data_IF_855516767745
#
_entry.id   IF_855516767745
#
_cell.length_a   1.000
_cell.length_b   1.000
_cell.length_c   1.000
_cell.angle_alpha   90.00
_cell.angle_beta   90.00
_cell.angle_gamma   90.00
#
_symmetry.space_group_name_H-M   'P 1'
#
loop_
_entity.id
_entity.type
_entity.pdbx_description
1 polymer ?
#
# COMPACT_ATOMS: atom_id res chain seq x y z
N UNK A 1 0.78 11.81 2.14
CA UNK A 1 -1.02 12.28 1.66
C UNK A 1 -1.66 12.64 2.91
N UNK A 2 -2.25 13.63 3.24
CA UNK A 2 -3.29 13.98 4.15
C UNK A 2 -4.71 13.03 3.85
N UNK A 3 -5.29 13.04 5.36
CA UNK A 3 -6.67 12.67 4.99
C UNK A 3 -7.18 13.41 3.45
N UNK A 4 -7.54 14.19 3.57
CA UNK A 4 -8.44 14.80 2.74
C UNK A 4 -7.98 14.76 1.42
N UNK A 5 -6.61 14.77 1.01
CA UNK A 5 -6.17 14.54 -0.17
C UNK A 5 -6.69 13.00 -0.38
N UNK A 6 -6.54 12.00 0.42
CA UNK A 6 -7.14 10.82 -0.12
C UNK A 6 -8.39 10.79 -0.09
N UNK A 7 -8.77 11.71 0.68
CA UNK A 7 -10.70 11.65 -0.10
C UNK A 7 -10.71 12.47 -1.66
N UNK A 8 -10.50 12.84 -2.24
CA UNK A 8 -10.36 12.97 -3.28
C UNK A 8 -9.66 12.08 -4.44
N UNK A 9 -9.13 11.40 -4.09
CA UNK A 9 -8.14 10.48 -4.53
C UNK A 9 -9.51 8.96 -4.61
N UNK A 10 -10.08 8.76 -3.84
CA UNK A 10 -11.08 7.76 -3.54
C UNK A 10 -11.39 7.18 -4.39
N UNK A 11 -12.05 8.16 -5.40
CA UNK A 11 -13.78 7.94 -6.27
C UNK A 11 -12.55 7.14 -7.71
N UNK A 12 -11.20 7.16 -7.71
CA UNK A 12 -10.70 6.99 -9.06
C UNK A 12 -9.66 5.55 -8.19
N UNK A 13 -9.32 5.63 -6.74
CA UNK A 13 -8.45 4.66 -6.44
C UNK A 13 -8.26 3.27 -6.98
N UNK A 14 -9.64 2.65 -6.71
CA UNK A 14 -9.68 1.17 -7.03
C UNK A 14 -9.69 0.97 -8.63
N UNK A 15 -10.09 2.28 -9.03
CA UNK A 15 -10.40 1.79 -10.83
C UNK A 15 -9.04 2.14 -11.53
N UNK A 16 -8.13 2.70 -10.92
CA UNK A 16 -6.64 3.05 -11.43
C UNK A 16 -5.85 1.99 -11.00
N UNK A 17 -5.79 1.34 -9.94
CA UNK A 17 -5.44 0.70 -9.33
C UNK A 17 -5.48 -1.15 -9.39
N UNK A 18 -6.32 -1.48 -9.93
CA UNK A 18 -6.96 -2.29 -10.81
C UNK A 18 -6.65 -2.33 -12.06
N UNK A 19 -6.61 -1.57 -12.91
CA UNK A 19 -5.64 -1.52 -13.97
C UNK A 19 -3.77 -1.41 -14.27
N UNK A 20 -3.92 -1.21 -12.63
CA UNK A 20 -2.58 -0.87 -12.63
C UNK A 20 -1.48 -2.31 -11.64
N UNK A 21 -1.27 -2.21 -10.54
CA UNK A 21 -0.19 -3.29 -10.13
C UNK A 21 -0.64 -4.54 -9.31
N UNK A 22 -2.34 -4.15 -9.10
CA UNK A 22 -2.80 -5.11 -7.92
C UNK A 22 -3.02 -6.57 -8.88
N UNK A 23 -3.19 -6.50 -10.30
CA UNK A 23 -3.17 -7.72 -10.67
C UNK A 23 -1.70 -8.32 -10.64
N UNK A 24 -0.96 -8.18 -10.73
CA UNK A 24 0.34 -8.45 -10.51
C UNK A 24 0.45 -9.04 -8.91
N UNK A 25 0.50 -8.30 -8.11
CA UNK A 25 0.09 -8.44 -6.56
C UNK A 25 -0.78 -9.76 -6.00
N UNK A 26 -1.97 -9.92 -6.72
CA UNK A 26 -2.81 -10.93 -7.15
C UNK A 26 -2.00 -12.25 -7.40
N UNK A 27 -1.46 -12.08 -8.65
CA UNK A 27 0.02 -13.35 -8.70
C UNK A 27 0.84 -13.90 -8.04
N UNK A 28 1.38 -13.16 -7.74
CA UNK A 28 2.69 -12.56 -6.70
C UNK A 28 2.73 -12.88 -5.44
N UNK A 29 1.73 -12.40 -4.27
CA UNK A 29 1.63 -12.46 -2.84
C UNK A 29 1.32 -13.85 -2.43
N UNK A 30 -0.02 -14.41 -3.29
CA UNK A 30 -0.51 -16.17 -2.76
C UNK A 30 0.43 -16.37 -2.44
N UNK A 31 1.50 -17.25 -2.97
CA UNK A 31 2.74 -18.37 -2.58
C UNK A 31 3.17 -17.87 -1.37
N UNK A 32 3.53 -16.39 -1.34
CA UNK A 32 4.45 -15.93 -0.16
C UNK A 32 3.49 -15.97 1.06
N UNK A 33 2.15 -16.30 1.24
CA UNK A 33 1.41 -16.62 2.39
C UNK A 33 1.01 -18.15 2.46
N UNK A 34 1.22 -18.61 1.74
CA UNK A 34 1.31 -20.34 1.60
C UNK A 34 1.92 -20.98 2.82
N UNK A 35 0.81 -20.78 3.72
CA UNK A 35 1.82 -21.68 5.03
C UNK A 35 1.61 -20.41 6.29
N UNK A 36 1.15 -19.57 5.79
CA UNK A 36 1.08 -18.93 7.77
C UNK A 36 -0.48 -19.04 7.72
N UNK A 37 -0.41 -19.37 8.88
CA UNK A 37 -1.79 -20.16 10.05
C UNK A 37 -2.03 -19.00 10.96
N UNK A 38 -1.22 -18.21 11.41
CA UNK A 38 -1.30 -17.21 12.63
C UNK A 38 -2.10 -16.09 11.67
N UNK A 39 -2.01 -14.91 12.68
CA UNK A 39 -2.53 -13.66 12.19
C UNK A 39 -1.90 -12.65 11.10
N UNK A 40 -2.12 -11.87 10.44
CA UNK A 40 -1.26 -11.15 9.18
C UNK A 40 -2.10 -9.59 9.40
N UNK A 41 -0.65 -8.93 9.51
CA UNK A 41 -1.10 -8.00 9.59
C UNK A 41 -0.41 -7.05 8.01
N UNK A 42 -1.52 -6.45 7.77
CA UNK A 42 -1.42 -5.16 6.41
C UNK A 42 -1.29 -3.61 6.80
N UNK A 43 0.03 -3.02 6.78
CA UNK A 43 -0.28 -2.03 7.08
C UNK A 43 -0.73 -1.15 5.32
N UNK A 44 -1.38 -0.31 5.91
CA UNK A 44 -1.63 0.35 4.59
C UNK A 44 -3.09 0.08 3.51
N UNK A 45 -3.80 -0.64 4.72
CA UNK A 45 -4.70 -1.25 3.72
C UNK A 45 -6.07 -0.87 3.11
N UNK A 46 -5.87 0.67 2.95
CA UNK A 46 -6.44 1.43 1.88
C UNK A 46 -8.36 1.11 1.59
N UNK A 47 -8.66 0.87 0.60
CA UNK A 47 -9.79 0.31 0.04
C UNK A 47 -10.04 -1.43 0.36
N UNK A 48 -8.89 -1.45 0.94
CA UNK A 48 -9.68 -3.30 1.13
C UNK A 48 -9.02 -4.02 0.08
N UNK A 49 -8.46 -3.79 -1.03
CA UNK A 49 -8.16 -4.85 -2.17
C UNK A 49 -7.34 -5.98 -2.06
N UNK A 50 -6.25 -5.94 -1.52
CA UNK A 50 -5.20 -6.56 -0.85
C UNK A 50 -5.73 -7.20 0.28
N UNK A 51 -6.72 -6.45 1.22
CA UNK A 51 -6.98 -7.29 2.28
C UNK A 51 -8.03 -8.17 1.99
N UNK A 52 -8.75 -8.36 0.77
CA UNK A 52 -9.51 -9.38 0.47
C UNK A 52 -8.31 -10.63 -0.33
N UNK A 53 -8.09 -10.59 -0.90
CA UNK A 53 -6.64 -11.42 -0.58
C UNK A 53 -5.89 -11.96 0.25
N UNK A 54 -5.54 -11.35 1.17
CA UNK A 54 -5.09 -11.73 2.45
C UNK A 54 -6.08 -12.66 3.52
N UNK A 55 -7.44 -12.51 2.61
CA UNK A 55 -8.34 -13.00 3.98
C UNK A 55 -8.67 -14.22 3.31
N UNK A 56 -8.75 -14.63 1.38
CA UNK A 56 -8.82 -15.54 0.61
C UNK A 56 -7.77 -16.96 1.09
N UNK A 57 -6.66 -15.90 1.70
CA UNK A 57 -5.32 -16.79 0.92
C UNK A 57 -4.78 -17.17 2.55
N UNK A 58 -5.02 -17.01 3.74
CA UNK A 58 -4.98 -17.30 5.24
C UNK A 58 -6.04 -17.69 5.53
N UNK A 59 -6.05 -18.26 7.23
CA UNK A 59 -6.86 -18.44 8.07
C UNK A 59 -7.39 -17.46 9.18
N UNK A 60 -5.53 -17.03 9.62
CA UNK A 60 -5.39 -16.70 10.94
C UNK A 60 -6.30 -14.74 10.69
N UNK A 61 -6.50 -14.33 12.09
CA UNK A 61 -7.06 -12.78 12.04
C UNK A 61 -5.90 -11.88 11.36
N UNK A 62 -7.02 -10.76 10.84
CA UNK A 62 -6.49 -9.46 10.01
C UNK A 62 -6.56 -8.83 10.52
N UNK A 63 -5.56 -7.65 10.92
CA UNK A 63 -5.12 -6.39 11.44
C UNK A 63 -5.01 -5.47 10.16
N UNK A 64 -5.56 -4.95 9.96
CA UNK A 64 -6.01 -4.10 8.58
C UNK A 64 -5.64 -2.37 8.87
N UNK A 65 -4.71 -2.21 9.02
CA UNK A 65 -4.37 -0.73 9.60
C UNK A 65 -4.37 0.39 8.25
N UNK A 66 -4.76 1.36 8.48
CA UNK A 66 -5.39 2.30 7.45
C UNK A 66 -5.75 3.89 8.53
N UNK A 67 -4.80 4.45 8.54
CA UNK A 67 -5.30 6.15 9.01
C UNK A 67 -6.35 6.57 8.60
N UNK A 68 -6.74 6.59 6.94
CA UNK A 68 -7.38 7.36 6.11
C UNK A 68 -8.70 7.15 6.39
N UNK A 69 -10.00 8.17 7.10
CA UNK A 69 -11.19 7.86 6.94
C UNK A 69 -11.85 7.46 5.68
N UNK A 70 -11.51 7.98 4.75
CA UNK A 70 -11.67 7.77 3.43
C UNK A 70 -11.65 6.47 2.56
N UNK A 71 -10.40 6.02 3.09
CA UNK A 71 -10.12 4.74 2.31
C UNK A 71 -10.88 3.44 3.12
N UNK A 72 -10.80 4.05 5.09
CA UNK A 72 -11.85 2.58 5.28
C UNK A 72 -12.78 2.64 5.34
N UNK A 73 -13.61 4.09 4.97
CA UNK A 73 -15.13 3.92 4.39
C UNK A 73 -15.11 2.92 3.26
N UNK A 74 -14.43 3.02 2.79
CA UNK A 74 -14.54 1.93 1.41
C UNK A 74 -14.30 0.57 1.79
N UNK A 75 -13.41 0.18 2.71
CA UNK A 75 -12.72 -1.12 2.98
C UNK A 75 -13.44 -1.51 3.80
N UNK A 76 -14.46 -1.31 5.22
CA UNK A 76 -15.81 -1.44 5.74
C UNK A 76 -16.81 -1.82 5.40
N UNK A 77 -16.87 -1.14 4.07
CA UNK A 77 -18.04 -1.17 3.12
C UNK A 77 -17.77 -2.58 2.26
N UNK A 78 -16.84 -2.58 1.83
CA UNK A 78 -16.27 -3.96 1.01
C UNK A 78 -16.76 -5.14 1.66
N UNK A 79 -15.86 -5.23 3.07
CA UNK A 79 -15.69 -6.66 4.18
C UNK A 79 -17.63 -6.16 4.55
N UNK A 80 -18.83 -5.51 4.24
CA UNK A 80 -19.79 -5.42 5.00
C UNK A 80 -20.40 -7.16 4.35
N UNK A 81 -20.31 -6.88 2.84
CA UNK A 81 -20.87 -8.06 2.60
C UNK A 81 -20.51 -9.49 2.10
N UNK A 82 -19.43 -9.89 3.36
CA UNK A 82 -18.47 -10.83 3.35
C UNK A 82 -18.77 -11.39 4.98
N UNK A 83 -19.41 -12.34 5.23
CA UNK A 83 -19.21 -12.76 6.14
C UNK A 83 -18.22 -13.25 7.34
N UNK A 84 -17.26 -13.68 6.45
CA UNK A 84 -16.11 -14.28 6.95
C UNK A 84 -15.08 -13.18 6.89
N UNK A 85 -15.12 -12.29 6.42
CA UNK A 85 -14.21 -11.37 6.65
C UNK A 85 -14.38 -10.09 7.54
N UNK A 86 -15.47 -10.20 8.03
CA UNK A 86 -16.15 -9.56 8.99
C UNK A 86 -15.53 -10.29 10.26
N UNK A 87 -15.74 -11.16 10.42
CA UNK A 87 -15.64 -12.14 11.79
C UNK A 87 -13.90 -12.37 11.94
N UNK A 88 -12.92 -11.64 10.79
CA UNK A 88 -11.18 -12.33 10.73
C UNK A 88 -10.72 -10.88 10.75
N UNK A 89 -11.39 -9.59 10.32
CA UNK A 89 -10.54 -8.40 10.12
C UNK A 89 -11.05 -7.66 11.11
N UNK A 90 -9.83 -7.04 11.94
CA UNK A 90 -9.96 -6.08 13.29
C UNK A 90 -9.47 -5.07 11.95
N UNK A 91 -10.11 -4.02 11.41
CA UNK A 91 -9.77 -2.31 11.42
C UNK A 91 -9.40 -1.64 12.16
N UNK A 92 -7.47 -1.05 12.04
CA UNK A 92 -6.98 0.02 13.09
C UNK A 92 -7.54 1.12 12.21
N UNK A 93 -7.69 2.34 12.84
CA UNK A 93 -7.67 3.54 12.17
C UNK A 93 -6.72 4.35 12.71
N UNK A 94 -5.10 3.66 12.88
CA UNK A 94 -4.21 4.29 13.03
C UNK A 94 -2.74 4.29 12.29
N UNK A 95 -1.76 5.31 12.14
CA UNK A 95 -0.89 5.17 11.37
C UNK A 95 0.06 4.05 11.56
N UNK A 96 0.78 3.45 11.02
CA UNK A 96 1.90 2.30 10.84
C UNK A 96 2.89 2.72 11.98
N UNK A 97 3.16 3.96 12.31
CA UNK A 97 4.28 3.96 13.35
C UNK A 97 3.06 4.19 14.68
N UNK A 98 2.44 4.18 14.95
CA UNK A 98 1.25 3.74 15.88
C UNK A 98 0.73 2.61 16.40
N UNK A 99 0.90 1.44 15.41
CA UNK A 99 -0.04 0.43 15.35
C UNK A 99 0.76 -0.67 16.24
N UNK A 100 -0.21 -1.12 17.27
CA UNK A 100 0.52 -1.78 18.72
C UNK A 100 -1.22 -2.73 18.62
N UNK A 101 -0.88 -3.86 18.52
CA UNK A 101 -1.87 -5.63 18.59
C UNK A 101 -1.23 -6.04 19.58
N UNK A 102 -1.73 -6.52 20.46
CA UNK A 102 -2.14 -7.40 21.62
C UNK A 102 -1.30 -8.87 21.63
N UNK A 103 -1.36 -9.18 20.12
CA UNK A 103 -0.74 -10.78 20.00
C UNK A 103 0.18 -10.11 19.11
N UNK A 104 1.49 -10.77 18.45
CA UNK A 104 2.19 -11.00 17.91
C UNK A 104 1.70 -11.95 16.27
N UNK A 105 2.10 -11.46 15.17
CA UNK A 105 1.75 -11.79 14.16
C UNK A 105 2.69 -12.90 13.00
N UNK A 106 2.09 -13.75 12.79
CA UNK A 106 2.93 -14.12 11.43
C UNK A 106 3.40 -14.03 10.26
N UNK A 107 2.91 -12.42 9.88
CA UNK A 107 2.89 -11.90 8.57
C UNK A 107 2.21 -10.77 8.55
N UNK A 108 3.27 -9.39 8.00
CA UNK A 108 3.23 -8.34 7.76
C UNK A 108 3.50 -8.14 6.67
N UNK A 109 1.88 -7.72 5.80
CA UNK A 109 1.84 -7.01 4.24
C UNK A 109 2.01 -5.66 4.24
N UNK A 110 2.47 -5.42 3.39
CA UNK A 110 2.71 -3.47 2.96
C UNK A 110 3.11 -3.24 1.61
N UNK A 111 1.65 -2.65 0.99
CA UNK A 111 1.60 -2.85 -0.27
C UNK A 111 1.08 -1.22 -1.22
N UNK A 112 2.33 -1.03 -1.78
CA UNK A 112 2.07 0.46 -2.24
C UNK A 112 2.12 1.73 -0.87
N UNK A 113 3.20 1.40 -0.09
CA UNK A 113 2.94 1.93 1.52
C UNK A 113 4.55 2.94 1.68
N UNK A 114 5.66 2.07 1.36
CA UNK A 114 6.99 2.03 1.91
C UNK A 114 7.40 3.57 1.42
N UNK A 115 6.96 4.05 0.32
CA UNK A 115 7.14 5.37 -0.50
C UNK A 115 6.10 6.79 0.53
N UNK A 116 5.56 6.19 1.33
CA UNK A 116 4.92 7.24 2.27
C UNK A 116 6.16 7.35 3.33
N UNK A 117 7.35 7.05 3.66
CA UNK A 117 7.79 7.18 4.62
C UNK A 117 9.68 7.27 4.14
N UNK A 118 9.71 8.47 4.84
CA UNK A 118 11.18 9.19 4.06
C UNK A 118 11.91 8.60 5.29
N UNK A 119 13.66 8.47 5.15
CA UNK A 119 14.82 7.19 5.80
C UNK A 119 14.39 7.14 7.27
N UNK A 120 14.70 8.33 8.09
CA UNK A 120 14.60 8.09 9.31
C UNK A 120 13.30 7.75 9.81
N UNK A 121 12.02 8.04 9.07
CA UNK A 121 10.47 7.13 9.38
C UNK A 121 11.01 6.42 9.20
N UNK A 122 11.35 5.57 8.08
CA UNK A 122 11.85 4.08 7.90
C UNK A 122 11.87 3.44 8.69
N UNK A 123 13.05 3.46 9.45
CA UNK A 123 13.84 3.00 10.48
C UNK A 123 13.01 3.32 11.67
N UNK A 124 11.85 3.55 11.97
CA UNK A 124 10.99 3.75 13.37
C UNK A 124 9.99 2.33 12.50
N UNK A 125 9.88 2.69 11.53
CA UNK A 125 8.62 1.76 10.70
C UNK A 125 9.33 0.25 10.99
N UNK A 126 10.74 0.36 10.48
CA UNK A 126 11.30 -1.45 10.66
C UNK A 126 11.22 -1.64 12.32
N UNK A 127 11.60 -0.98 13.18
CA UNK A 127 11.56 -1.22 14.15
C UNK A 127 9.84 -1.59 14.98
N UNK A 128 8.95 -0.64 14.73
CA UNK A 128 7.55 -1.46 14.92
C UNK A 128 7.44 -2.41 14.47
N UNK A 129 7.47 -2.84 13.14
CA UNK A 129 6.67 -3.86 12.63
C UNK A 129 7.80 -5.17 13.01
N UNK A 130 9.08 -5.08 13.75
CA UNK A 130 9.79 -6.04 14.15
C UNK A 130 9.08 -6.37 15.91
N UNK A 131 8.67 -5.36 15.98
CA UNK A 131 7.93 -5.64 17.32
C UNK A 131 6.74 -6.52 17.00
N UNK A 132 5.47 -6.05 16.22
CA UNK A 132 4.49 -6.77 16.08
C UNK A 132 4.61 -8.37 15.15
N UNK A 133 5.59 -8.68 14.90
CA UNK A 133 6.05 -9.88 14.40
C UNK A 133 6.58 -10.95 15.07
N UNK A 134 6.16 -12.09 15.43
CA UNK A 134 6.73 -13.32 15.68
C UNK A 134 8.22 -13.74 14.83
N UNK A 135 9.08 -14.33 15.89
CA UNK A 135 10.23 -15.15 15.67
C UNK A 135 10.66 -15.56 14.10
N UNK A 136 10.95 -15.16 13.40
CA UNK A 136 10.98 -16.03 11.92
C UNK A 136 9.79 -15.42 11.09
N UNK A 137 8.79 -14.42 11.97
CA UNK A 137 7.92 -13.58 10.81
C UNK A 137 8.21 -13.20 9.71
N UNK A 138 7.25 -13.10 8.60
CA UNK A 138 7.37 -12.63 7.40
C UNK A 138 7.01 -11.34 7.02
N UNK A 139 7.84 -10.24 6.36
CA UNK A 139 7.58 -9.33 6.17
C UNK A 139 7.65 -8.99 4.70
N UNK A 140 6.48 -8.35 4.18
CA UNK A 140 6.10 -8.64 3.00
C UNK A 140 5.67 -7.06 2.36
N UNK A 141 6.49 -6.64 1.22
CA UNK A 141 5.99 -5.33 1.12
C UNK A 141 6.52 -4.91 -0.99
N UNK A 142 5.74 -4.45 -1.54
CA UNK A 142 5.97 -4.01 -3.17
C UNK A 142 7.46 -3.07 -3.22
N UNK A 143 8.31 -3.51 -3.68
CA UNK A 143 9.17 -2.80 -4.12
C UNK A 143 10.03 -3.27 -5.36
N UNK A 144 10.70 -2.49 -6.04
CA UNK A 144 11.23 -2.53 -7.31
C UNK A 144 12.55 -1.51 -7.44
N UNK A 145 13.76 -2.13 -8.24
CA UNK A 145 14.50 -1.08 -8.30
C UNK A 145 14.27 -0.32 -9.53
N UNK A 146 14.49 0.88 -9.56
CA UNK A 146 13.81 1.57 -10.97
C UNK A 146 14.10 2.66 -10.83
N UNK A 147 15.00 4.01 -11.61
CA UNK A 147 15.65 4.89 -11.95
C UNK A 147 14.81 5.96 -11.63
N UNK A 148 15.38 7.12 -10.99
CA UNK A 148 14.76 8.13 -10.83
C UNK A 148 14.14 8.72 -12.07
N UNK A 149 12.85 9.32 -11.63
CA UNK A 149 12.17 9.78 -12.65
C UNK A 149 12.42 11.26 -12.67
N UNK A 150 12.45 11.78 -14.20
CA UNK A 150 12.50 12.98 -14.14
C UNK A 150 11.22 14.25 -14.08
N UNK A 151 11.55 15.24 -14.04
CA UNK A 151 10.24 15.97 -14.01
C UNK A 151 10.40 16.34 -15.53
N UNK A 152 8.64 16.42 -15.67
CA UNK A 152 7.98 16.35 -17.25
C UNK A 152 6.78 17.14 -17.39
N UNK A 153 6.03 17.06 -18.17
CA UNK A 153 4.99 17.92 -18.46
C UNK A 153 3.52 16.30 -17.58
N UNK A 154 2.63 17.38 -17.35
CA UNK A 154 1.34 16.50 -17.18
C UNK A 154 0.82 15.57 -18.09
N UNK A 155 0.99 14.44 -17.98
CA UNK A 155 0.38 13.20 -18.42
C UNK A 155 -1.09 12.60 -18.19
N UNK A 156 -1.25 11.87 -18.95
CA UNK A 156 -2.61 10.73 -18.74
C UNK A 156 -2.33 9.75 -18.68
N UNK A 157 -2.56 8.63 -17.17
CA UNK A 157 -1.97 7.77 -16.38
C UNK A 157 -3.12 6.67 -16.51
N UNK A 158 -4.27 6.95 -16.64
CA UNK A 158 -5.18 6.15 -16.98
C UNK A 158 -6.67 6.64 -16.74
N UNK A 159 -7.71 6.21 -18.26
CA UNK A 159 -8.95 6.32 -18.10
C UNK A 159 -9.94 5.66 -18.01
N UNK A 160 -11.15 5.22 -17.20
CA UNK A 160 -12.06 4.51 -16.65
C UNK A 160 -13.15 4.82 -17.10
N UNK A 161 -13.81 3.97 -18.05
CA UNK A 161 -15.28 4.33 -17.98
C UNK A 161 -16.37 3.75 -17.54
N UNK A 162 -16.70 4.73 -16.50
CA UNK A 162 -18.40 4.09 -15.61
C UNK A 162 -19.77 4.51 -16.21
N UNK A 163 -20.40 3.68 -17.10
CA UNK A 163 -21.17 4.39 -17.43
C UNK A 163 -21.35 5.30 -18.44
N UNK A 164 -21.24 6.71 -17.97
CA UNK A 164 -21.32 7.58 -19.69
C UNK A 164 -20.35 8.95 -18.72
N UNK A 165 -19.70 7.97 -17.62
CA UNK A 165 -18.21 9.07 -17.39
C UNK A 165 -16.79 8.50 -17.53
N UNK A 166 -15.88 9.17 -17.90
CA UNK A 166 -14.73 8.54 -18.13
C UNK A 166 -13.91 9.55 -16.98
N UNK A 167 -13.49 8.56 -15.79
CA UNK A 167 -12.89 8.51 -14.94
C UNK A 167 -11.28 9.22 -15.30
N UNK A 168 -10.81 9.93 -14.86
CA UNK A 168 -9.11 10.27 -15.69
C UNK A 168 -8.06 10.39 -14.45
N UNK A 169 -7.20 10.05 -14.46
CA UNK A 169 -5.96 10.33 -13.67
C UNK A 169 -4.62 10.41 -14.65
N UNK A 170 -4.10 11.84 -13.87
CA UNK A 170 -3.46 12.54 -15.03
C UNK A 170 -2.02 12.63 -13.60
N UNK A 171 -0.64 12.63 -14.13
CA UNK A 171 0.69 12.42 -13.46
C UNK A 171 1.48 13.48 -13.94
N UNK A 172 2.30 14.08 -12.97
CA UNK A 172 3.08 14.99 -13.27
C UNK A 172 4.48 15.18 -12.46
N UNK A 173 5.27 14.59 -12.33
CA UNK A 173 7.00 14.48 -11.69
C UNK A 173 7.67 16.13 -11.70
N UNK A 174 6.72 16.64 -10.53
CA UNK A 174 7.13 18.54 -10.42
C UNK A 174 8.81 18.25 -10.06
N UNK A 175 9.61 17.16 -9.23
CA UNK A 175 11.01 17.61 -8.77
C UNK A 175 11.10 16.55 -8.11
N UNK A 176 12.83 16.21 -8.02
CA UNK A 176 13.42 14.95 -7.25
C UNK A 176 14.32 15.30 -6.73
N UNK A 177 14.58 15.52 -5.51
CA UNK A 177 15.74 15.42 -4.35
C UNK A 177 15.98 14.28 -3.43
N UNK A 178 17.26 13.80 -3.91
CA UNK A 178 17.68 12.47 -3.06
C UNK A 178 16.58 11.22 -3.80
N UNK A 179 16.34 10.54 -2.75
CA UNK A 179 15.00 9.75 -2.67
C UNK A 179 13.79 10.16 -2.65
N UNK A 180 13.42 11.79 -2.52
CA UNK A 180 12.07 12.28 -2.38
C UNK A 180 11.88 12.42 -4.20
N UNK A 181 10.83 12.33 -4.71
CA UNK A 181 9.90 12.95 -5.57
C UNK A 181 8.93 13.32 -5.22
N UNK A 182 8.37 14.55 -5.86
CA UNK A 182 7.36 15.48 -5.64
C UNK A 182 6.67 15.49 -6.76
N UNK A 183 5.32 14.70 -6.77
CA UNK A 183 4.60 15.03 -8.02
C UNK A 183 3.31 15.53 -7.76
N UNK A 184 2.24 15.74 -8.45
CA UNK A 184 1.54 16.50 -8.62
C UNK A 184 -0.26 15.39 -9.76
N UNK A 185 -0.91 15.38 -8.74
CA UNK A 185 -2.09 14.38 -9.66
C UNK A 185 -3.21 15.15 -9.70
N UNK A 186 -3.79 14.98 -11.06
CA UNK A 186 -5.45 15.34 -11.64
C UNK A 186 -6.11 14.40 -11.46
N UNK A 187 -7.48 14.68 -10.72
CA UNK A 187 -8.28 13.55 -10.95
C UNK A 187 -9.24 14.18 -11.68
N UNK A 188 -9.71 13.63 -12.84
CA UNK A 188 -10.83 14.40 -13.45
C UNK A 188 -12.07 13.49 -13.73
N UNK A 189 -13.13 13.98 -14.22
CA UNK A 189 -14.60 13.41 -14.68
C UNK A 189 -15.23 14.21 -15.78
N UNK A 190 -14.90 12.82 -16.44
CA UNK A 190 -15.78 13.90 -18.39
C UNK A 190 -16.71 12.98 -18.27
N UNK A 191 -17.74 14.32 -19.16
CA UNK A 191 -18.67 13.19 -20.09
C UNK A 191 -18.82 14.10 -21.18
N UNK A 192 -18.74 13.53 -22.23
CA UNK A 192 -19.09 14.02 -23.86
C UNK A 192 -17.98 14.80 -23.78
N UNK A 193 -16.98 14.43 -23.30
CA UNK A 193 -15.64 14.90 -23.75
C UNK A 193 -15.13 16.47 -23.15
N UNK A 194 -16.76 16.82 -22.57
CA UNK A 194 -16.77 17.71 -21.15
C UNK A 194 -16.23 17.96 -19.63
N UNK A 195 -15.12 18.51 -19.42
CA UNK A 195 -14.90 17.83 -17.72
C UNK A 195 -15.90 18.37 -17.10
N UNK A 196 -16.50 17.66 -16.10
CA UNK A 196 -17.41 17.93 -15.37
C UNK A 196 -17.17 18.32 -13.47
N UNK A 197 -15.91 17.36 -13.35
CA UNK A 197 -15.39 17.54 -12.33
C UNK A 197 -13.96 17.16 -12.03
N UNK A 198 -13.17 17.78 -11.45
CA UNK A 198 -11.81 18.18 -11.44
C UNK A 198 -11.07 18.41 -9.73
N UNK A 199 -10.35 17.21 -9.20
CA UNK A 199 -9.53 17.74 -7.97
C UNK A 199 -7.95 17.34 -8.68
N UNK A 200 -7.13 18.56 -8.03
CA UNK A 200 -5.66 18.45 -7.80
C UNK A 200 -5.36 17.59 -6.25
N UNK A 201 -4.21 16.44 -6.11
CA UNK A 201 -3.53 16.59 -5.38
C UNK A 201 -1.74 16.72 -5.50
N UNK A 202 -1.02 17.68 -4.64
CA UNK A 202 0.07 17.36 -4.57
C UNK A 202 0.55 16.55 -4.04
N UNK A 203 1.85 15.13 -3.97
CA UNK A 203 2.23 14.04 -3.10
C UNK A 203 3.83 14.42 -2.87
N UNK A 204 4.41 13.57 -2.18
CA UNK A 204 5.43 13.40 -1.74
C UNK A 204 5.92 11.95 -1.68
N UNK A 205 7.15 11.47 -2.38
CA UNK A 205 6.92 9.33 -2.38
C UNK A 205 8.34 9.45 -2.34
N UNK A 206 8.80 8.35 -1.29
CA UNK A 206 10.37 8.15 -0.78
C UNK A 206 10.68 6.69 -1.77
N UNK A 207 11.58 6.93 -2.50
CA UNK A 207 12.12 6.06 -3.16
C UNK A 207 14.20 5.33 -2.83
N UNK A 208 13.87 4.32 -1.98
CA UNK A 208 14.92 4.05 -1.45
C UNK A 208 15.17 3.33 -2.10
N UNK A 209 16.61 3.24 -2.76
CA UNK A 209 17.60 2.66 -3.19
C UNK A 209 18.30 1.09 -2.16
N UNK A 210 18.27 -0.07 -3.23
CA UNK A 210 18.11 -1.35 -2.60
C UNK A 210 19.25 -1.84 -1.62
N UNK A 211 20.71 -1.46 -1.76
CA UNK A 211 21.23 -1.35 -0.85
C UNK A 211 20.64 -0.94 0.43
N UNK A 212 20.52 0.66 0.37
CA UNK A 212 20.66 1.50 1.51
C UNK A 212 18.78 0.71 1.98
N UNK A 213 18.33 0.27 1.45
CA UNK A 213 17.16 -0.41 2.05
C UNK A 213 17.08 -1.93 2.95
N UNK A 214 18.05 -2.80 2.34
CA UNK A 214 18.70 -3.78 2.61
C UNK A 214 19.45 -3.69 4.10
N UNK A 215 20.46 -2.53 4.24
CA UNK A 215 20.92 -1.73 5.16
C UNK A 215 20.52 -1.66 6.22
N UNK A 216 19.16 -0.65 6.00
CA UNK A 216 17.63 -0.27 7.39
C UNK A 216 17.55 -1.58 7.54
N UNK A 217 16.77 -2.70 6.98
CA UNK A 217 16.07 -3.53 7.50
C UNK A 217 17.01 -4.72 8.31
N UNK A 218 17.77 -4.92 7.91
CA UNK A 218 19.48 -5.88 8.59
C UNK A 218 19.58 -5.26 9.87
N UNK A 219 19.69 -3.95 9.75
CA UNK A 219 20.17 -3.17 11.05
C UNK A 219 18.88 -3.30 11.96
N UNK A 220 17.33 -3.38 11.69
CA UNK A 220 16.00 -4.03 12.64
C UNK A 220 16.14 -5.08 12.67
N UNK A 221 16.81 -6.14 12.54
CA UNK A 221 16.81 -7.69 12.76
C UNK A 221 16.14 -8.29 11.86
N UNK A 222 15.90 -8.13 10.61
CA UNK A 222 15.58 -8.31 9.47
C UNK A 222 16.51 -9.61 8.39
N UNK A 223 16.27 -10.59 7.90
CA UNK A 223 17.11 -11.26 6.80
C UNK A 223 16.50 -11.41 5.96
N UNK A 224 16.73 -11.01 4.81
CA UNK A 224 16.42 -11.34 3.34
C UNK A 224 15.61 -12.68 3.03
N UNK A 225 14.56 -12.50 2.87
CA UNK A 225 14.01 -14.04 1.96
C UNK A 225 13.70 -14.23 0.51
N UNK A 226 13.57 -15.17 -0.06
CA UNK A 226 13.10 -15.07 -1.92
C UNK A 226 12.28 -14.24 -1.54
N UNK A 227 11.72 -13.39 -3.12
CA UNK A 227 10.54 -13.04 -3.58
C UNK A 227 10.36 -13.11 -5.31
N UNK A 228 9.58 -13.27 -5.99
CA UNK A 228 9.13 -12.99 -7.10
C UNK A 228 9.45 -11.45 -7.04
N UNK A 229 9.73 -11.49 -8.71
CA UNK A 229 10.34 -9.90 -8.98
C UNK A 229 8.81 -8.50 -8.83
N UNK A 230 9.07 -7.38 -7.80
CA UNK A 230 8.33 -6.55 -7.34
C UNK A 230 7.67 -6.52 -6.41
N UNK A 231 8.24 -7.72 -5.44
CA UNK A 231 7.88 -7.79 -4.37
C UNK A 231 9.37 -8.04 -3.47
N UNK A 232 9.47 -7.89 -2.01
CA UNK A 232 10.75 -7.84 -1.59
C UNK A 232 10.12 -8.84 -0.14
N UNK A 233 10.88 -9.71 0.32
CA UNK A 233 10.21 -10.69 1.90
C UNK A 233 11.50 -10.85 2.00
N UNK A 234 11.37 -10.40 3.64
CA UNK A 234 12.38 -10.82 4.98
C UNK A 234 11.53 -11.31 6.16
N UNK A 235 12.34 -11.73 7.08
CA UNK A 235 11.96 -12.80 7.89
C UNK A 235 12.64 -11.92 8.97
N UNK A 236 12.04 -11.92 10.19
CA UNK A 236 12.78 -11.27 11.43
C UNK A 236 13.24 -12.38 11.95
N UNK A 237 15.24 -11.63 12.73
CA UNK A 237 15.48 -12.87 13.37
C UNK A 237 14.74 -13.48 14.46
N UNK A 238 15.31 -14.88 14.68
CA UNK A 238 14.98 -16.01 16.02
C UNK A 238 15.34 -14.95 17.01
#
# INVERSE_FOLDING_TARGET
>A
MNDDQYSRAVPFYDLWHEDGHVPEIRESLPPLLKGVRGGVMEIGAGTGLITELIVRETRGEVFAVEPALAMRSVLLSRLAGDAEARRRVTVLACGALDVDVDVPVEAVVMISVLQAFPAGRREELWRVLARQLEPGGLLLFNWRERPAPTPGELELMGSYQVGRHAYEVWGQVLGVSGETVRSRFLYRVRQRGVVIGEDEVTSEAHRPGGERLAAELTAAGFVKDEAPDGLAAWRKAA
#
